data_IF_670229859165
#
_entry.id   IF_670229859165
#
_cell.length_a   1.000
_cell.length_b   1.000
_cell.length_c   1.000
_cell.angle_alpha   90.00
_cell.angle_beta   90.00
_cell.angle_gamma   90.00
#
_symmetry.space_group_name_H-M   'P 1'
#
loop_
_entity.id
_entity.type
_entity.pdbx_description
1 polymer ?
#
# COMPACT_ATOMS: atom_id res chain seq x y z
N UNK A 1 -25.78 -6.94 -23.05
CA UNK A 1 -25.96 -7.95 -22.15
C UNK A 1 -27.31 -7.06 -21.15
N UNK A 2 -28.46 -7.50 -21.83
CA UNK A 2 -29.39 -6.52 -21.06
C UNK A 2 -30.12 -6.29 -19.13
N UNK A 3 -28.96 -7.25 -18.45
CA UNK A 3 -28.98 -6.97 -17.08
C UNK A 3 -27.80 -7.65 -16.34
N UNK A 4 -27.10 -6.90 -15.68
CA UNK A 4 -26.43 -7.65 -14.73
C UNK A 4 -26.98 -8.30 -13.73
N UNK A 5 -26.46 -9.60 -14.30
CA UNK A 5 -26.91 -11.25 -13.45
C UNK A 5 -25.62 -11.22 -13.11
N UNK A 6 -25.39 -12.70 -12.32
CA UNK A 6 -24.30 -12.72 -11.61
C UNK A 6 -23.36 -13.58 -12.77
N UNK A 7 -23.56 -14.55 -13.20
CA UNK A 7 -23.09 -14.85 -14.82
C UNK A 7 -22.82 -13.62 -15.78
N UNK A 8 -23.45 -12.60 -16.05
CA UNK A 8 -23.41 -11.56 -16.92
C UNK A 8 -21.81 -10.45 -15.83
N UNK A 9 -21.91 -10.37 -14.89
CA UNK A 9 -20.46 -9.80 -13.99
C UNK A 9 -19.47 -10.78 -14.17
N UNK A 10 -19.86 -12.20 -13.86
CA UNK A 10 -18.38 -13.39 -13.70
C UNK A 10 -18.17 -12.61 -14.90
N UNK A 11 -18.53 -12.86 -16.39
CA UNK A 11 -18.07 -12.67 -17.84
C UNK A 11 -17.74 -11.41 -17.49
N UNK A 12 -17.94 -10.59 -17.16
CA UNK A 12 -17.30 -9.04 -16.79
C UNK A 12 -15.86 -8.86 -16.72
N UNK A 13 -15.95 -9.02 -15.35
CA UNK A 13 -14.60 -9.28 -14.17
C UNK A 13 -13.80 -10.06 -15.05
N UNK A 14 -14.05 -11.76 -15.64
CA UNK A 14 -13.18 -12.14 -16.11
C UNK A 14 -11.97 -11.38 -17.61
N UNK A 15 -13.00 -10.47 -18.60
CA UNK A 15 -13.06 -9.73 -19.71
C UNK A 15 -11.42 -8.95 -19.11
N UNK A 16 -11.65 -8.01 -17.59
CA UNK A 16 -11.04 -7.43 -17.31
C UNK A 16 -9.50 -7.97 -17.03
N UNK A 17 -9.96 -9.15 -15.70
CA UNK A 17 -8.80 -10.30 -15.96
C UNK A 17 -7.75 -10.28 -17.06
N UNK A 18 -8.33 -10.97 -18.04
CA UNK A 18 -7.66 -11.14 -19.35
C UNK A 18 -7.16 -10.09 -19.81
N UNK A 19 -8.08 -8.98 -20.06
CA UNK A 19 -7.29 -7.66 -20.53
C UNK A 19 -6.06 -7.03 -19.53
N UNK A 20 -6.09 -7.30 -18.84
CA UNK A 20 -4.86 -6.69 -17.58
C UNK A 20 -3.69 -8.04 -17.99
N UNK A 21 -3.87 -8.92 -17.71
CA UNK A 21 -3.04 -10.10 -18.29
C UNK A 21 -2.51 -9.97 -19.52
N UNK A 22 -3.29 -9.52 -20.83
CA UNK A 22 -2.73 -9.38 -21.96
C UNK A 22 -1.95 -8.53 -21.91
N UNK A 23 -2.47 -7.08 -21.44
CA UNK A 23 -1.17 -6.06 -21.43
C UNK A 23 0.00 -6.01 -20.35
N UNK A 24 -0.46 -7.07 -19.62
CA UNK A 24 1.13 -7.33 -18.85
C UNK A 24 2.33 -8.07 -19.91
N UNK A 25 1.15 -9.15 -20.79
CA UNK A 25 2.44 -9.93 -21.40
C UNK A 25 2.85 -8.86 -22.45
N UNK A 26 2.27 -8.13 -23.37
CA UNK A 26 2.76 -6.84 -24.27
C UNK A 26 3.81 -6.30 -23.43
N UNK A 27 3.68 -6.01 -22.75
CA UNK A 27 4.64 -5.16 -21.45
C UNK A 27 5.81 -5.92 -21.11
N UNK A 28 5.84 -7.24 -21.59
CA UNK A 28 6.87 -8.18 -20.51
C UNK A 28 7.37 -7.76 -18.86
N UNK A 29 6.10 -7.46 -18.34
CA UNK A 29 5.68 -7.67 -17.05
C UNK A 29 5.22 -8.78 -16.11
N UNK A 30 5.18 -9.40 -15.16
CA UNK A 30 4.64 -10.00 -14.60
C UNK A 30 3.23 -9.51 -13.89
N UNK A 31 2.42 -9.33 -14.16
CA UNK A 31 0.88 -9.02 -13.74
C UNK A 31 0.31 -9.41 -12.33
N UNK A 32 1.81 -11.19 -11.77
CA UNK A 32 0.57 -11.09 -10.75
C UNK A 32 1.54 -11.10 -9.12
N UNK A 33 2.13 -10.43 -9.50
CA UNK A 33 3.80 -9.93 -8.38
C UNK A 33 2.89 -8.79 -7.94
N UNK A 34 3.76 -8.59 -6.84
CA UNK A 34 3.25 -6.98 -5.80
C UNK A 34 4.62 -6.74 -5.03
N UNK A 35 6.14 -6.78 -5.42
CA UNK A 35 7.04 -6.46 -4.38
C UNK A 35 7.20 -5.23 -3.96
N UNK A 36 5.94 -4.29 -4.70
CA UNK A 36 6.34 -2.92 -4.31
C UNK A 36 5.61 -2.13 -3.01
N UNK A 37 4.96 -3.38 -2.13
CA UNK A 37 4.26 -3.57 -1.10
C UNK A 37 5.15 -3.63 -0.13
N UNK A 38 6.26 -4.17 -0.09
CA UNK A 38 7.05 -4.37 0.99
C UNK A 38 7.96 -3.44 1.78
N UNK A 39 8.66 -2.92 1.20
CA UNK A 39 9.15 -1.92 1.71
C UNK A 39 8.17 -0.57 2.52
N UNK A 40 7.40 -0.54 1.85
CA UNK A 40 6.32 0.48 2.84
C UNK A 40 5.92 -0.45 4.11
N UNK A 41 5.35 -1.61 4.12
CA UNK A 41 5.05 -2.73 5.24
C UNK A 41 6.00 -2.74 6.07
N UNK A 42 7.82 -2.46 5.83
CA UNK A 42 8.85 -2.99 6.86
C UNK A 42 8.91 -1.63 7.33
N UNK A 43 8.75 -0.13 6.57
CA UNK A 43 9.04 1.10 7.00
C UNK A 43 7.77 1.26 8.30
N UNK A 44 6.58 1.42 7.51
CA UNK A 44 5.55 1.42 8.64
C UNK A 44 5.90 0.39 10.24
N UNK A 45 6.55 -0.25 10.28
CA UNK A 45 6.39 -1.72 11.39
C UNK A 45 7.74 -0.81 12.19
N UNK A 46 8.61 -0.32 11.86
CA UNK A 46 9.53 0.69 12.09
C UNK A 46 9.15 1.71 13.20
N UNK A 47 7.87 2.48 11.86
CA UNK A 47 7.40 3.63 12.56
C UNK A 47 6.07 3.66 13.68
N UNK A 48 5.85 2.69 13.78
CA UNK A 48 4.53 2.44 14.61
C UNK A 48 5.05 2.00 15.90
N UNK A 49 6.32 1.65 16.15
CA UNK A 49 6.80 1.15 16.94
C UNK A 49 7.07 2.21 17.46
N UNK A 50 8.11 3.15 16.90
CA UNK A 50 8.70 4.11 17.42
C UNK A 50 7.57 5.78 17.89
N UNK A 51 6.39 5.42 17.46
CA UNK A 51 5.10 6.28 17.74
C UNK A 51 4.71 5.87 18.89
N UNK A 52 4.33 4.31 19.13
CA UNK A 52 3.96 3.65 20.48
C UNK A 52 4.46 4.07 21.63
N UNK A 53 5.97 4.24 21.40
CA UNK A 53 6.70 4.01 22.93
C UNK A 53 6.27 5.09 23.53
N UNK A 54 6.20 5.00 24.89
CA UNK A 54 6.20 5.80 25.85
C UNK A 54 7.19 6.83 25.74
N UNK A 55 8.54 6.88 25.37
CA UNK A 55 9.36 8.22 25.27
C UNK A 55 9.94 7.67 23.76
N UNK A 56 10.60 8.97 23.64
CA UNK A 56 10.90 9.08 22.16
C UNK A 56 12.54 8.24 22.06
N UNK A 57 12.22 7.28 21.16
CA UNK A 57 13.68 6.58 20.98
C UNK A 57 14.40 7.33 19.87
N UNK A 58 15.60 6.71 19.73
CA UNK A 58 16.70 7.74 19.10
C UNK A 58 16.11 7.17 17.62
N UNK A 59 15.65 8.11 16.90
CA UNK A 59 14.91 8.27 15.61
C UNK A 59 16.58 7.87 14.70
N UNK A 60 16.45 7.08 13.61
CA UNK A 60 17.53 7.65 12.56
C UNK A 60 17.02 6.93 10.96
N UNK A 61 15.99 7.77 11.19
CA UNK A 61 15.49 8.20 9.67
C UNK A 61 15.98 9.04 9.37
N UNK A 62 15.67 9.78 7.66
CA UNK A 62 15.94 11.02 7.37
C UNK A 62 15.43 12.12 7.87
N UNK A 63 15.90 13.31 7.95
CA UNK A 63 15.25 14.50 8.52
C UNK A 63 13.45 14.71 8.35
N UNK A 64 13.42 14.61 7.32
CA UNK A 64 11.93 14.88 6.91
C UNK A 64 11.08 13.91 7.92
N UNK A 65 11.22 12.28 7.95
CA UNK A 65 10.66 11.31 8.55
C UNK A 65 10.48 11.73 10.61
N UNK A 66 11.84 12.16 11.22
CA UNK A 66 12.12 12.38 12.09
C UNK A 66 11.22 13.64 12.32
N UNK A 67 10.92 14.49 11.93
CA UNK A 67 10.17 15.96 12.07
C UNK A 67 9.60 15.56 12.34
N UNK A 68 8.79 14.62 11.38
CA UNK A 68 7.31 14.22 11.27
C UNK A 68 6.64 13.37 12.56
N UNK A 69 7.85 11.83 12.74
CA UNK A 69 7.59 11.13 13.98
C UNK A 69 7.47 12.28 15.32
N UNK A 70 7.87 13.05 15.20
CA UNK A 70 8.42 14.28 16.49
C UNK A 70 6.79 15.02 17.01
N UNK A 71 6.48 15.17 15.52
CA UNK A 71 5.47 16.14 15.59
C UNK A 71 3.92 15.71 15.67
N UNK A 72 4.22 13.81 15.38
CA UNK A 72 2.84 13.28 16.00
C UNK A 72 2.94 12.69 17.24
N UNK A 73 3.62 12.45 17.67
CA UNK A 73 4.15 12.63 18.95
C UNK A 73 3.68 13.19 20.08
N UNK A 74 3.62 14.91 19.97
CA UNK A 74 3.19 15.85 20.40
C UNK A 74 1.68 15.71 20.71
N UNK A 75 1.04 15.92 21.79
CA UNK A 75 -0.24 15.96 22.36
C UNK A 75 -1.11 16.76 21.39
N UNK A 76 -2.07 16.40 20.77
CA UNK A 76 -2.88 17.31 19.69
C UNK A 76 -3.68 18.26 20.66
N UNK A 77 -3.40 19.99 20.93
CA UNK A 77 -4.00 21.08 21.65
C UNK A 77 -4.79 21.44 20.81
N UNK A 78 -6.12 20.81 20.87
CA UNK A 78 -7.44 21.12 20.88
C UNK A 78 -7.43 22.56 21.11
#
# INVERSE_FOLDING_TARGET
ADRLTPETLGKLVALYEHAVFTQGAIWNINCFDQFGVELGKSLAQCVVAELENATEPPLKHDSSTNQLIRRCRRPRSN
#
